data_IF_119245913812
#
_entry.id   IF_119245913812
#
_cell.length_a   1.000
_cell.length_b   1.000
_cell.length_c   1.000
_cell.angle_alpha   90.00
_cell.angle_beta   90.00
_cell.angle_gamma   90.00
#
_symmetry.space_group_name_H-M   'P 1'
#
loop_
_entity.id
_entity.type
_entity.pdbx_description
1 polymer ?
#
# COMPACT_ATOMS: atom_id res chain seq x y z
N UNK A 1 -13.79 19.56 0.33
CA UNK A 1 -14.26 19.58 -1.24
C UNK A 1 -14.20 18.38 -1.37
N UNK A 2 -14.87 17.58 -2.69
CA UNK A 2 -14.46 16.35 -2.96
C UNK A 2 -13.50 16.17 -3.82
N UNK A 3 -12.71 17.15 -4.05
CA UNK A 3 -11.19 17.13 -4.99
C UNK A 3 -10.05 17.05 -4.18
N UNK A 4 -10.56 16.46 -2.40
CA UNK A 4 -9.62 16.69 -1.06
C UNK A 4 -9.28 15.08 -0.91
N UNK A 5 -10.55 14.53 -1.21
CA UNK A 5 -10.76 12.98 -0.80
C UNK A 5 -10.48 12.16 -1.62
N UNK A 6 -9.83 11.05 -1.24
CA UNK A 6 -10.24 9.83 -2.05
C UNK A 6 -10.12 8.43 -1.44
N UNK A 7 -11.06 7.59 -2.26
CA UNK A 7 -11.51 6.25 -1.49
C UNK A 7 -10.48 5.08 -1.96
N UNK A 8 -9.14 5.45 -2.53
CA UNK A 8 -8.17 4.45 -2.92
C UNK A 8 -7.94 3.60 -1.31
N UNK A 9 -7.17 2.60 -1.24
CA UNK A 9 -6.75 1.98 -0.14
C UNK A 9 -5.89 2.34 1.00
N UNK A 10 -4.87 3.13 -0.30
CA UNK A 10 -3.56 3.95 0.38
C UNK A 10 -3.38 5.37 -0.51
N UNK A 11 -3.27 6.76 -0.38
CA UNK A 11 -3.01 7.68 -0.62
C UNK A 11 -1.41 8.27 -0.36
N UNK A 12 -0.84 8.62 -1.46
CA UNK A 12 0.35 9.47 -1.14
C UNK A 12 0.28 10.91 -1.53
N UNK A 13 0.55 11.53 -0.83
CA UNK A 13 1.12 13.29 -1.59
C UNK A 13 2.32 13.70 -0.57
N UNK A 14 3.37 13.41 -1.96
CA UNK A 14 4.49 14.13 -0.94
C UNK A 14 5.31 12.88 0.00
N UNK A 15 5.14 13.50 1.09
CA UNK A 15 5.56 12.15 1.93
C UNK A 15 4.61 12.33 3.28
N UNK A 16 3.35 12.99 2.76
CA UNK A 16 2.15 12.06 3.62
C UNK A 16 1.74 10.75 2.71
N UNK A 17 1.65 9.63 3.85
CA UNK A 17 1.07 8.77 3.45
C UNK A 17 -0.47 7.99 4.48
N UNK A 18 -1.34 7.87 3.92
CA UNK A 18 -2.72 8.08 4.60
C UNK A 18 -3.39 6.69 3.89
N UNK A 19 -4.03 5.64 4.66
CA UNK A 19 -4.76 4.31 4.35
C UNK A 19 -6.42 4.42 4.91
N UNK A 20 -7.30 3.93 4.40
CA UNK A 20 -8.77 3.72 5.27
C UNK A 20 -9.16 3.11 6.33
N UNK A 21 -8.09 2.15 6.37
CA UNK A 21 -8.61 1.96 7.87
C UNK A 21 -7.39 0.57 8.34
N UNK A 22 -8.15 -0.67 8.84
CA UNK A 22 -7.42 -1.95 9.17
C UNK A 22 -7.10 -2.90 8.34
N UNK A 23 -8.52 -2.95 7.29
CA UNK A 23 -8.17 -4.11 6.45
C UNK A 23 -7.36 -3.44 5.08
N UNK A 24 -6.86 -2.16 5.16
CA UNK A 24 -5.55 -1.57 4.17
C UNK A 24 -4.27 -2.10 4.81
N UNK A 25 -4.13 -2.62 6.39
CA UNK A 25 -2.47 -2.42 6.84
C UNK A 25 -1.45 -3.24 5.85
N UNK A 26 -1.54 -4.06 4.92
CA UNK A 26 -0.98 -4.73 4.37
C UNK A 26 -0.36 -3.71 3.25
N UNK A 27 -1.39 -3.02 2.27
CA UNK A 27 -1.20 -2.24 1.22
C UNK A 27 -0.55 -0.62 1.96
N UNK A 28 -0.90 -0.45 3.01
CA UNK A 28 -0.05 0.76 4.14
C UNK A 28 0.92 0.30 4.54
N UNK A 29 1.39 -0.72 4.84
CA UNK A 29 2.79 -1.27 4.80
C UNK A 29 4.00 -1.07 3.55
N UNK A 30 2.99 -1.92 2.77
CA UNK A 30 4.22 -1.85 1.27
C UNK A 30 4.12 -0.65 1.15
N UNK A 31 3.54 0.64 0.80
CA UNK A 31 3.75 1.99 0.46
C UNK A 31 4.56 2.31 0.99
N UNK A 32 4.70 2.39 2.58
CA UNK A 32 5.84 2.69 2.84
C UNK A 32 7.54 2.15 3.00
N UNK A 33 7.08 1.03 2.60
CA UNK A 33 8.48 0.32 2.42
C UNK A 33 8.90 0.74 0.91
N UNK A 34 8.08 0.66 -0.02
CA UNK A 34 8.07 1.60 -1.29
C UNK A 34 9.20 2.99 -1.02
N UNK A 35 7.98 3.78 -0.35
CA UNK A 35 9.07 5.03 0.20
C UNK A 35 9.95 4.97 0.33
N UNK A 36 10.57 4.03 1.65
CA UNK A 36 11.77 4.08 2.64
C UNK A 36 12.59 3.43 1.96
N UNK A 37 12.65 2.12 1.44
CA UNK A 37 13.76 0.93 0.96
C UNK A 37 14.39 1.25 -0.33
N UNK A 38 15.17 0.77 -1.09
CA UNK A 38 15.42 0.47 -2.41
C UNK A 38 14.45 -0.81 -3.13
N UNK A 39 13.92 -0.76 -4.47
CA UNK A 39 13.45 -1.38 -5.09
C UNK A 39 13.63 -3.13 -4.56
N UNK A 40 15.01 -3.26 -5.36
CA UNK A 40 15.03 -4.92 -4.56
C UNK A 40 14.46 -5.33 -3.71
N UNK A 41 14.38 -4.39 -2.58
CA UNK A 41 13.92 -4.87 -1.03
C UNK A 41 12.40 -5.28 -1.33
N UNK A 42 11.78 -4.33 -2.12
CA UNK A 42 10.52 -4.01 -2.09
C UNK A 42 9.91 -5.35 -2.80
N UNK A 43 10.45 -5.82 -4.32
CA UNK A 43 10.17 -6.88 -4.69
C UNK A 43 10.76 -8.25 -3.91
N UNK A 44 11.37 -8.10 -2.87
CA UNK A 44 12.27 -9.50 -1.99
C UNK A 44 10.90 -9.50 -1.34
N UNK A 45 10.74 -8.44 -0.53
CA UNK A 45 9.26 -9.10 0.46
C UNK A 45 8.13 -8.89 -0.64
N UNK A 46 7.59 -9.02 -1.62
CA UNK A 46 6.63 -8.94 -2.73
C UNK A 46 6.46 -10.17 -2.54
N UNK A 47 7.38 -11.04 -2.81
CA UNK A 47 7.76 -12.54 -3.72
C UNK A 47 7.91 -13.38 -2.77
N UNK A 48 8.28 -12.72 -0.68
CA UNK A 48 8.75 -13.96 -0.17
C UNK A 48 7.56 -13.99 0.83
N UNK A 49 6.63 -12.76 0.72
CA UNK A 49 5.38 -12.99 1.62
C UNK A 49 4.33 -12.93 0.59
N UNK A 50 2.94 -13.28 1.47
CA UNK A 50 1.69 -13.50 0.71
C UNK A 50 0.77 -12.14 0.20
N UNK A 51 1.90 -11.26 -0.39
CA UNK A 51 0.99 -10.10 -0.74
C UNK A 51 0.39 -10.22 -1.88
N UNK A 52 0.81 -11.52 -2.91
CA UNK A 52 -0.07 -11.69 -3.93
C UNK A 52 -1.60 -12.02 -3.28
N UNK A 53 -2.07 -13.20 -2.50
CA UNK A 53 -3.15 -13.34 -1.72
C UNK A 53 -4.06 -12.47 -1.16
N UNK A 54 -3.49 -11.36 -0.97
CA UNK A 54 -3.98 -9.56 -0.40
C UNK A 54 -4.88 -9.10 -1.55
N UNK A 55 -3.93 -9.35 -3.01
CA UNK A 55 -4.23 -8.47 -4.26
C UNK A 55 -5.46 -9.04 -4.41
N UNK A 56 -5.58 -10.25 -4.89
CA UNK A 56 -6.32 -11.42 -5.55
C UNK A 56 -7.50 -11.22 -4.59
N UNK A 57 -7.74 -11.39 -3.25
CA UNK A 57 -8.99 -10.76 -2.61
C UNK A 57 -9.12 -9.70 -2.52
N UNK A 58 -9.04 -8.85 -2.98
CA UNK A 58 -9.64 -7.14 -2.73
C UNK A 58 -10.28 -7.11 -4.13
N UNK A 59 -9.76 -7.55 -5.71
CA UNK A 59 -9.91 -7.88 -6.68
C UNK A 59 -10.92 -7.96 -6.86
N UNK A 60 -12.07 -9.02 -6.27
CA UNK A 60 -12.97 -10.05 -5.88
C UNK A 60 -14.22 -8.84 -5.56
#
# INVERSE_FOLDING_TARGET
>A
DPEYYSEDLVVSDGRLITSRGPTTAIEFSFALIEALMPERVVKLLKDKTLYGLTLDWLCR
#
